data_IF_070286321879
#
_entry.id   IF_070286321879
#
_cell.length_a   1.000
_cell.length_b   1.000
_cell.length_c   1.000
_cell.angle_alpha   90.00
_cell.angle_beta   90.00
_cell.angle_gamma   90.00
#
_symmetry.space_group_name_H-M   'P 1'
#
loop_
_entity.id
_entity.type
_entity.pdbx_description
1 polymer ?
2 non-polymer ?
3 water ?
#
# COMPACT_ATOMS: atom_id res chain seq x y z
N UNK A 1 6.36 25.36 -13.40
CA UNK A 1 5.70 24.62 -14.47
C UNK A 1 5.21 23.26 -13.98
N UNK A 2 6.09 22.50 -13.34
CA UNK A 2 5.89 21.08 -13.10
C UNK A 2 5.58 20.84 -11.62
N UNK A 3 4.54 20.06 -11.37
CA UNK A 3 4.22 19.57 -10.02
C UNK A 3 4.73 18.14 -9.92
N UNK A 4 5.59 17.88 -8.94
CA UNK A 4 6.23 16.58 -8.80
C UNK A 4 5.61 15.79 -7.65
N UNK A 5 5.30 14.52 -7.91
CA UNK A 5 4.64 13.65 -6.93
C UNK A 5 5.55 12.46 -6.66
N UNK A 6 5.84 12.20 -5.38
CA UNK A 6 6.46 10.95 -4.96
C UNK A 6 5.37 9.93 -4.72
N UNK A 7 5.53 8.73 -5.28
CA UNK A 7 4.52 7.72 -5.05
C UNK A 7 5.07 6.30 -5.15
N UNK A 8 4.88 5.47 -4.12
CA UNK A 8 5.19 4.04 -4.25
C UNK A 8 4.17 3.28 -5.09
N UNK A 9 3.06 3.92 -5.49
CA UNK A 9 2.09 3.26 -6.36
C UNK A 9 2.72 2.92 -7.70
N UNK A 10 2.17 1.91 -8.36
CA UNK A 10 2.53 1.63 -9.73
C UNK A 10 1.86 2.64 -10.67
N UNK A 11 2.44 2.78 -11.86
CA UNK A 11 1.97 3.82 -12.78
C UNK A 11 0.54 3.56 -13.23
N UNK A 12 0.16 2.30 -13.41
CA UNK A 12 -1.16 2.00 -13.96
C UNK A 12 -2.30 2.41 -13.04
N UNK A 13 -2.03 2.64 -11.75
CA UNK A 13 -3.09 3.04 -10.84
C UNK A 13 -3.30 4.55 -10.84
N UNK A 14 -2.22 5.33 -10.92
CA UNK A 14 -2.31 6.76 -10.68
C UNK A 14 -2.05 7.60 -11.93
N UNK A 15 -1.31 7.08 -12.91
CA UNK A 15 -1.06 7.87 -14.12
C UNK A 15 -2.33 8.30 -14.84
N UNK A 16 -3.37 7.47 -14.99
CA UNK A 16 -4.59 7.97 -15.66
C UNK A 16 -5.27 9.13 -14.95
N UNK A 17 -5.53 9.02 -13.64
CA UNK A 17 -6.22 10.11 -12.96
C UNK A 17 -5.32 11.34 -12.84
N UNK A 18 -4.01 11.13 -12.73
CA UNK A 18 -3.10 12.28 -12.75
C UNK A 18 -3.07 12.93 -14.13
N UNK A 19 -3.24 12.13 -15.19
CA UNK A 19 -3.43 12.71 -16.52
C UNK A 19 -4.73 13.51 -16.58
N UNK A 20 -5.79 12.98 -15.97
CA UNK A 20 -7.05 13.71 -15.93
C UNK A 20 -6.91 15.02 -15.16
N UNK A 21 -6.05 15.04 -14.14
CA UNK A 21 -5.78 16.30 -13.45
C UNK A 21 -5.04 17.28 -14.35
N UNK A 22 -4.08 16.77 -15.13
CA UNK A 22 -3.40 17.61 -16.13
C UNK A 22 -4.41 18.21 -17.09
N UNK A 23 -5.33 17.37 -17.60
CA UNK A 23 -6.30 17.84 -18.58
C UNK A 23 -7.23 18.89 -17.98
N UNK A 24 -7.56 18.75 -16.70
CA UNK A 24 -8.51 19.67 -16.07
C UNK A 24 -7.83 20.95 -15.60
N UNK A 25 -6.64 20.84 -15.00
CA UNK A 25 -6.00 21.99 -14.35
C UNK A 25 -4.83 22.56 -15.14
N UNK A 26 -4.46 21.96 -16.27
CA UNK A 26 -3.43 22.48 -17.16
C UNK A 26 -2.08 22.60 -16.43
N UNK A 27 -1.74 21.56 -15.66
CA UNK A 27 -0.48 21.47 -14.94
C UNK A 27 0.19 20.16 -15.34
N UNK A 28 1.51 20.18 -15.47
CA UNK A 28 2.28 18.99 -15.82
C UNK A 28 2.72 18.28 -14.55
N UNK A 29 2.36 17.00 -14.43
CA UNK A 29 2.67 16.20 -13.25
C UNK A 29 3.71 15.15 -13.63
N UNK A 30 4.82 15.14 -12.91
CA UNK A 30 5.83 14.10 -13.03
C UNK A 30 5.84 13.27 -11.74
N UNK A 31 6.11 11.98 -11.89
CA UNK A 31 6.04 11.03 -10.78
C UNK A 31 7.42 10.46 -10.53
N UNK A 32 7.82 10.42 -9.25
CA UNK A 32 9.04 9.76 -8.82
C UNK A 32 8.62 8.47 -8.11
N UNK A 33 8.97 7.33 -8.71
CA UNK A 33 8.56 6.02 -8.23
C UNK A 33 9.65 5.39 -7.36
N UNK A 34 9.24 4.44 -6.53
CA UNK A 34 10.16 3.71 -5.69
C UNK A 34 9.46 3.11 -4.50
N UNK A 35 10.20 2.31 -3.75
CA UNK A 35 9.70 1.78 -2.49
C UNK A 35 9.39 2.94 -1.54
N UNK A 36 8.41 2.71 -0.66
CA UNK A 36 7.92 3.78 0.20
C UNK A 36 9.04 4.42 1.00
N UNK A 37 9.75 3.62 1.80
CA UNK A 37 10.80 4.17 2.65
C UNK A 37 12.00 4.66 1.87
N UNK A 38 12.24 4.12 0.66
CA UNK A 38 13.32 4.62 -0.18
C UNK A 38 13.00 6.03 -0.66
N UNK A 39 11.75 6.25 -1.11
CA UNK A 39 11.33 7.58 -1.50
C UNK A 39 11.44 8.56 -0.34
N UNK A 40 11.03 8.12 0.86
CA UNK A 40 11.07 8.99 2.03
C UNK A 40 12.51 9.32 2.42
N UNK A 41 13.41 8.34 2.30
CA UNK A 41 14.82 8.59 2.62
C UNK A 41 15.48 9.48 1.58
N UNK A 42 15.20 9.22 0.30
CA UNK A 42 15.73 10.08 -0.75
C UNK A 42 15.18 11.50 -0.63
N UNK A 43 13.89 11.63 -0.32
CA UNK A 43 13.30 12.94 -0.09
C UNK A 43 13.98 13.65 1.08
N UNK A 44 14.23 12.92 2.17
CA UNK A 44 14.86 13.51 3.34
C UNK A 44 16.23 14.10 3.01
N UNK A 45 17.00 13.42 2.15
CA UNK A 45 18.34 13.86 1.80
C UNK A 45 18.35 14.85 0.64
N UNK A 46 17.19 15.20 0.11
CA UNK A 46 17.09 16.15 -0.99
C UNK A 46 17.19 17.58 -0.46
N UNK A 47 17.78 18.46 -1.27
CA UNK A 47 17.75 19.87 -0.95
C UNK A 47 16.31 20.34 -0.86
N UNK A 48 16.06 21.37 -0.04
CA UNK A 48 14.73 21.98 0.00
C UNK A 48 14.29 22.41 -1.40
N UNK A 49 15.23 22.92 -2.20
CA UNK A 49 14.87 23.56 -3.47
C UNK A 49 14.64 22.57 -4.61
N UNK A 50 15.11 21.34 -4.51
CA UNK A 50 14.89 20.34 -5.55
C UNK A 50 13.73 19.41 -5.25
N UNK A 51 13.17 19.49 -4.04
CA UNK A 51 12.16 18.53 -3.61
C UNK A 51 10.88 18.68 -4.42
N UNK A 52 10.14 17.58 -4.51
CA UNK A 52 8.82 17.58 -5.10
C UNK A 52 7.80 18.19 -4.16
N UNK A 53 6.53 18.05 -4.54
CA UNK A 53 5.44 18.76 -3.87
C UNK A 53 4.51 17.88 -3.07
N UNK A 54 4.21 16.66 -3.54
CA UNK A 54 3.19 15.82 -2.93
C UNK A 54 3.72 14.39 -2.83
N UNK A 55 3.38 13.72 -1.73
CA UNK A 55 3.65 12.30 -1.53
C UNK A 55 2.32 11.60 -1.38
N UNK A 56 2.03 10.66 -2.29
CA UNK A 56 0.80 9.89 -2.24
C UNK A 56 1.11 8.40 -2.28
N UNK A 57 0.43 7.65 -1.43
CA UNK A 57 0.67 6.23 -1.31
C UNK A 57 1.50 5.89 -0.08
N UNK A 58 1.41 4.63 0.33
CA UNK A 58 2.07 4.18 1.54
C UNK A 58 1.28 4.52 2.78
N UNK A 59 1.57 3.79 3.86
CA UNK A 59 0.92 4.05 5.14
C UNK A 59 1.62 5.22 5.80
N UNK A 60 1.38 6.43 5.26
CA UNK A 60 2.16 7.60 5.66
C UNK A 60 1.86 8.01 7.10
N UNK A 61 0.61 7.86 7.52
CA UNK A 61 0.23 8.29 8.88
C UNK A 61 0.99 7.54 9.97
N UNK A 62 1.66 6.44 9.62
CA UNK A 62 2.35 5.63 10.61
C UNK A 62 3.84 5.40 10.33
N UNK A 63 4.32 5.71 9.11
CA UNK A 63 5.69 5.36 8.76
C UNK A 63 6.49 6.55 8.23
N UNK A 64 6.08 7.79 8.54
CA UNK A 64 6.88 8.96 8.22
C UNK A 64 7.85 9.18 9.38
N UNK A 65 9.13 8.89 9.15
CA UNK A 65 10.13 9.00 10.21
C UNK A 65 10.58 10.43 10.43
N UNK A 66 10.49 11.29 9.41
CA UNK A 66 10.96 12.67 9.48
C UNK A 66 9.79 13.60 9.18
N UNK A 67 8.96 13.90 10.18
CA UNK A 67 7.85 14.85 9.96
C UNK A 67 8.30 16.24 9.58
N UNK A 68 9.56 16.59 9.86
CA UNK A 68 10.08 17.91 9.47
C UNK A 68 10.18 18.09 7.97
N UNK A 69 10.05 17.02 7.19
CA UNK A 69 10.09 17.09 5.74
C UNK A 69 8.72 17.33 5.13
N UNK A 70 7.69 17.54 5.94
CA UNK A 70 6.33 17.68 5.46
C UNK A 70 5.66 18.88 6.12
N UNK A 71 4.54 19.30 5.52
CA UNK A 71 3.79 20.47 5.97
C UNK A 71 2.54 19.98 6.70
N UNK A 72 2.22 20.52 7.87
CA UNK A 72 0.97 20.12 8.55
C UNK A 72 -0.24 20.53 7.74
N UNK A 73 -0.94 19.55 7.16
CA UNK A 73 -2.08 19.85 6.31
C UNK A 73 -2.94 18.60 6.16
N UNK A 74 -4.24 18.76 6.36
CA UNK A 74 -5.22 17.74 6.02
C UNK A 74 -6.30 18.41 5.17
N UNK A 75 -6.75 17.71 4.13
CA UNK A 75 -7.81 18.24 3.29
C UNK A 75 -9.09 18.42 4.11
N UNK A 76 -9.89 19.41 3.70
CA UNK A 76 -11.14 19.68 4.40
C UNK A 76 -12.10 18.50 4.32
N UNK A 77 -11.99 17.69 3.26
CA UNK A 77 -12.91 16.58 3.04
C UNK A 77 -12.69 15.41 3.99
N UNK A 78 -11.81 15.52 4.98
CA UNK A 78 -11.69 14.47 5.97
C UNK A 78 -13.00 14.28 6.73
N UNK A 79 -13.85 15.31 6.75
CA UNK A 79 -15.15 15.19 7.40
C UNK A 79 -16.05 14.19 6.67
N UNK A 80 -15.82 13.97 5.38
CA UNK A 80 -16.62 13.04 4.60
C UNK A 80 -16.03 11.63 4.54
N UNK A 81 -14.95 11.38 5.28
CA UNK A 81 -14.27 10.10 5.21
C UNK A 81 -14.82 9.12 6.22
N UNK A 82 -14.61 7.83 5.94
CA UNK A 82 -15.05 6.78 6.84
C UNK A 82 -14.42 6.97 8.21
N UNK A 83 -15.24 6.83 9.26
CA UNK A 83 -14.83 7.26 10.59
C UNK A 83 -13.63 6.46 11.11
N UNK A 84 -13.56 5.17 10.77
CA UNK A 84 -12.52 4.32 11.34
C UNK A 84 -11.15 4.56 10.75
N UNK A 85 -11.03 5.28 9.64
CA UNK A 85 -9.77 5.36 8.91
C UNK A 85 -9.29 6.78 8.65
N UNK A 86 -9.86 7.78 9.32
CA UNK A 86 -9.34 9.13 9.21
C UNK A 86 -7.95 9.21 9.83
N UNK A 87 -7.05 9.94 9.17
CA UNK A 87 -5.69 10.05 9.66
C UNK A 87 -5.65 10.75 11.01
N UNK A 88 -4.87 10.18 11.93
CA UNK A 88 -4.55 10.83 13.19
C UNK A 88 -3.23 11.60 13.11
N UNK A 89 -2.64 11.68 11.91
CA UNK A 89 -1.38 12.35 11.67
C UNK A 89 -1.67 13.68 10.98
N UNK A 90 -1.26 14.78 11.61
CA UNK A 90 -1.58 16.11 11.09
C UNK A 90 -0.90 16.41 9.76
N UNK A 91 0.07 15.59 9.34
CA UNK A 91 0.71 15.76 8.05
C UNK A 91 0.05 14.95 6.94
N UNK A 92 -0.89 14.07 7.27
CA UNK A 92 -1.38 13.05 6.35
C UNK A 92 -2.89 13.19 6.19
N UNK A 93 -3.36 13.14 4.95
CA UNK A 93 -4.77 12.95 4.63
C UNK A 93 -4.95 11.52 4.12
N UNK A 94 -5.90 10.80 4.71
CA UNK A 94 -6.19 9.45 4.23
C UNK A 94 -6.71 9.49 2.80
N UNK A 95 -6.31 8.51 2.00
CA UNK A 95 -6.57 8.55 0.57
C UNK A 95 -7.30 7.31 0.07
N UNK A 96 -6.77 6.12 0.35
CA UNK A 96 -7.36 4.87 -0.10
C UNK A 96 -7.19 3.82 0.98
N UNK A 97 -8.05 2.80 0.93
CA UNK A 97 -7.91 1.61 1.76
C UNK A 97 -7.37 0.49 0.89
N UNK A 98 -6.24 -0.09 1.31
CA UNK A 98 -5.56 -1.10 0.51
C UNK A 98 -5.31 -2.35 1.34
N UNK A 99 -6.08 -3.41 1.15
CA UNK A 99 -5.79 -4.66 1.85
C UNK A 99 -4.49 -5.27 1.35
N UNK A 100 -3.65 -5.70 2.28
CA UNK A 100 -2.53 -6.56 1.93
C UNK A 100 -3.04 -7.97 1.74
N UNK A 101 -2.43 -8.70 0.81
CA UNK A 101 -2.96 -9.99 0.38
C UNK A 101 -1.83 -10.99 0.20
N UNK A 102 -2.20 -12.27 0.18
CA UNK A 102 -1.36 -13.35 -0.32
C UNK A 102 -1.79 -13.62 -1.76
N UNK A 103 -0.82 -13.69 -2.66
CA UNK A 103 -1.07 -14.05 -4.05
C UNK A 103 -0.54 -15.45 -4.29
N UNK A 104 -1.34 -16.28 -4.97
CA UNK A 104 -0.99 -17.67 -5.24
C UNK A 104 -1.05 -17.91 -6.73
N UNK A 105 -0.04 -18.59 -7.27
CA UNK A 105 -0.06 -19.01 -8.66
C UNK A 105 -0.99 -20.22 -8.77
N UNK A 106 -2.13 -20.03 -9.44
CA UNK A 106 -3.13 -21.08 -9.51
C UNK A 106 -2.76 -22.22 -10.44
N UNK A 107 -1.76 -22.03 -11.30
CA UNK A 107 -1.28 -23.11 -12.17
C UNK A 107 -0.26 -24.00 -11.46
N UNK A 108 0.55 -23.44 -10.56
CA UNK A 108 1.49 -24.23 -9.78
C UNK A 108 0.87 -24.82 -8.52
N UNK A 109 -0.23 -24.25 -8.04
CA UNK A 109 -0.77 -24.61 -6.74
C UNK A 109 -1.18 -26.08 -6.69
N UNK A 110 -1.91 -26.54 -7.69
CA UNK A 110 -2.37 -27.91 -7.68
C UNK A 110 -3.34 -28.15 -6.54
N UNK A 111 -3.08 -29.17 -5.74
CA UNK A 111 -3.92 -29.51 -4.60
C UNK A 111 -3.47 -28.85 -3.31
N UNK A 112 -2.41 -28.03 -3.35
CA UNK A 112 -1.94 -27.38 -2.13
C UNK A 112 -2.96 -26.36 -1.67
N UNK A 113 -3.32 -26.42 -0.39
CA UNK A 113 -4.26 -25.46 0.20
C UNK A 113 -3.47 -24.31 0.81
N UNK A 114 -3.85 -23.08 0.48
CA UNK A 114 -3.25 -21.88 1.05
C UNK A 114 -4.38 -20.96 1.45
N UNK A 115 -4.72 -20.94 2.74
CA UNK A 115 -5.79 -20.10 3.27
C UNK A 115 -5.28 -18.90 4.03
N UNK A 116 -3.99 -18.87 4.37
CA UNK A 116 -3.45 -17.75 5.13
C UNK A 116 -1.97 -17.96 5.42
N UNK A 117 -1.53 -17.30 6.48
CA UNK A 117 -0.11 -17.30 6.80
C UNK A 117 0.36 -18.66 7.28
N UNK A 118 -0.46 -19.37 8.06
CA UNK A 118 -0.05 -20.68 8.57
C UNK A 118 0.20 -21.66 7.44
N UNK A 119 -0.67 -21.65 6.42
CA UNK A 119 -0.52 -22.56 5.29
C UNK A 119 0.75 -22.29 4.48
N UNK A 120 1.28 -21.07 4.53
CA UNK A 120 2.52 -20.77 3.83
C UNK A 120 3.71 -21.53 4.41
N UNK A 121 3.59 -22.03 5.64
CA UNK A 121 4.67 -22.74 6.32
C UNK A 121 4.69 -24.22 5.99
N UNK A 122 3.81 -24.70 5.11
CA UNK A 122 3.83 -26.11 4.74
C UNK A 122 5.16 -26.45 4.08
N UNK A 123 5.77 -27.59 4.43
CA UNK A 123 7.11 -27.92 3.91
C UNK A 123 7.23 -27.87 2.40
N UNK A 124 6.17 -28.22 1.66
CA UNK A 124 6.22 -28.23 0.20
C UNK A 124 6.50 -26.83 -0.35
N UNK A 125 6.18 -25.78 0.41
CA UNK A 125 6.34 -24.41 -0.05
C UNK A 125 7.65 -23.78 0.38
N UNK A 126 8.52 -24.51 1.09
CA UNK A 126 9.74 -23.94 1.62
C UNK A 126 10.62 -23.38 0.51
N UNK A 127 11.10 -22.15 0.70
CA UNK A 127 11.93 -21.48 -0.27
C UNK A 127 11.24 -21.09 -1.56
N UNK A 128 9.95 -21.38 -1.70
CA UNK A 128 9.20 -21.09 -2.92
C UNK A 128 8.11 -20.04 -2.68
N UNK A 129 8.23 -19.26 -1.61
CA UNK A 129 7.37 -18.14 -1.30
C UNK A 129 8.22 -16.88 -1.26
N UNK A 130 7.63 -15.75 -1.68
CA UNK A 130 8.37 -14.50 -1.77
C UNK A 130 7.67 -13.40 -1.00
N UNK A 131 8.46 -12.44 -0.52
CA UNK A 131 7.96 -11.24 0.11
C UNK A 131 8.98 -10.13 -0.11
N UNK A 132 8.56 -8.89 0.14
CA UNK A 132 9.43 -7.75 -0.09
C UNK A 132 10.03 -7.25 1.21
N UNK A 133 11.17 -6.56 1.09
CA UNK A 133 11.99 -6.04 2.18
C UNK A 133 11.14 -5.22 3.15
N UNK A 134 10.95 -5.70 4.39
CA UNK A 134 10.17 -4.92 5.37
C UNK A 134 10.88 -3.65 5.82
N UNK A 135 12.18 -3.51 5.58
CA UNK A 135 12.90 -2.31 5.96
C UNK A 135 12.65 -1.15 4.99
N UNK A 136 12.33 -1.46 3.73
CA UNK A 136 12.22 -0.43 2.70
C UNK A 136 10.82 -0.26 2.13
N UNK A 137 9.95 -1.25 2.28
CA UNK A 137 8.65 -1.25 1.62
C UNK A 137 7.52 -1.14 2.63
N UNK A 138 6.40 -0.56 2.17
CA UNK A 138 5.18 -0.58 2.97
C UNK A 138 4.60 -1.99 3.04
N UNK A 139 4.59 -2.70 1.91
CA UNK A 139 3.93 -4.01 1.84
C UNK A 139 4.65 -5.03 2.72
N UNK A 140 5.97 -5.12 2.62
CA UNK A 140 6.71 -6.05 3.45
C UNK A 140 6.59 -5.73 4.93
N UNK A 141 6.63 -4.44 5.27
CA UNK A 141 6.51 -4.04 6.67
C UNK A 141 5.13 -4.37 7.22
N UNK A 142 4.08 -4.10 6.44
CA UNK A 142 2.73 -4.36 6.92
C UNK A 142 2.45 -5.85 7.03
N UNK A 143 3.04 -6.67 6.15
CA UNK A 143 2.86 -8.11 6.24
C UNK A 143 3.55 -8.68 7.47
N UNK A 144 4.75 -8.17 7.79
CA UNK A 144 5.44 -8.62 8.99
C UNK A 144 4.68 -8.22 10.25
N UNK A 145 4.03 -7.05 10.24
CA UNK A 145 3.14 -6.69 11.34
C UNK A 145 1.98 -7.66 11.45
N UNK A 146 1.38 -8.03 10.31
CA UNK A 146 0.25 -8.95 10.33
C UNK A 146 0.64 -10.29 10.90
N UNK A 147 1.81 -10.81 10.52
CA UNK A 147 2.28 -12.08 11.08
C UNK A 147 2.56 -11.94 12.57
N UNK A 148 3.21 -10.84 12.96
CA UNK A 148 3.43 -10.62 14.39
C UNK A 148 2.11 -10.45 15.14
N UNK A 149 1.11 -9.86 14.50
CA UNK A 149 -0.16 -9.61 15.17
C UNK A 149 -0.91 -10.88 15.53
N UNK A 150 -0.58 -12.01 14.90
CA UNK A 150 -1.32 -13.25 15.15
C UNK A 150 -1.30 -13.62 16.63
N UNK A 151 -0.10 -13.78 17.18
CA UNK A 151 0.06 -14.13 18.59
C UNK A 151 1.06 -13.23 19.30
N UNK A 152 1.48 -12.13 18.66
CA UNK A 152 2.48 -11.21 19.21
C UNK A 152 3.75 -11.96 19.59
N UNK A 153 4.22 -12.78 18.65
CA UNK A 153 5.42 -13.59 18.82
C UNK A 153 6.37 -13.29 17.68
N UNK A 154 7.57 -12.79 18.01
CA UNK A 154 8.59 -12.54 17.00
C UNK A 154 9.01 -13.85 16.33
N UNK A 155 8.91 -14.97 17.04
CA UNK A 155 9.27 -16.26 16.47
C UNK A 155 8.40 -16.60 15.26
N UNK A 156 7.15 -16.14 15.25
CA UNK A 156 6.30 -16.35 14.08
C UNK A 156 6.83 -15.59 12.87
N UNK A 157 7.31 -14.37 13.09
CA UNK A 157 7.91 -13.60 12.00
C UNK A 157 9.16 -14.29 11.48
N UNK A 158 10.02 -14.76 12.40
CA UNK A 158 11.25 -15.43 11.99
C UNK A 158 10.96 -16.75 11.29
N UNK A 159 9.93 -17.46 11.74
CA UNK A 159 9.58 -18.73 11.09
C UNK A 159 9.20 -18.51 9.63
N UNK A 160 8.41 -17.47 9.36
CA UNK A 160 8.05 -17.19 7.97
C UNK A 160 9.27 -16.77 7.16
N UNK A 161 10.09 -15.88 7.71
CA UNK A 161 11.23 -15.36 6.97
C UNK A 161 12.24 -16.46 6.64
N UNK A 162 12.40 -17.43 7.54
CA UNK A 162 13.26 -18.57 7.26
C UNK A 162 12.65 -19.49 6.19
N UNK A 163 11.36 -19.34 5.90
CA UNK A 163 10.66 -20.16 4.94
C UNK A 163 10.55 -19.51 3.56
N UNK A 164 10.80 -18.21 3.46
CA UNK A 164 10.49 -17.46 2.24
C UNK A 164 11.74 -16.72 1.75
N UNK A 165 11.66 -16.28 0.49
CA UNK A 165 12.71 -15.49 -0.14
C UNK A 165 12.31 -14.01 -0.10
N UNK A 166 13.20 -13.18 0.43
CA UNK A 166 12.95 -11.74 0.48
C UNK A 166 13.44 -11.08 -0.79
N UNK A 167 12.57 -10.29 -1.42
CA UNK A 167 12.89 -9.55 -2.62
C UNK A 167 13.00 -8.06 -2.30
N UNK A 168 13.74 -7.35 -3.15
CA UNK A 168 13.97 -5.93 -2.91
C UNK A 168 12.70 -5.11 -3.14
N UNK A 169 11.96 -5.42 -4.20
CA UNK A 169 10.82 -4.61 -4.63
C UNK A 169 9.51 -5.36 -4.44
N UNK A 170 8.50 -4.64 -3.96
CA UNK A 170 7.19 -5.24 -3.73
C UNK A 170 6.59 -5.78 -5.03
N UNK A 171 6.70 -5.03 -6.11
CA UNK A 171 6.10 -5.45 -7.38
C UNK A 171 6.84 -6.61 -8.01
N UNK A 172 8.07 -6.89 -7.58
CA UNK A 172 8.74 -8.11 -8.03
C UNK A 172 8.05 -9.35 -7.48
N UNK A 173 7.38 -9.23 -6.34
CA UNK A 173 6.68 -10.38 -5.76
C UNK A 173 5.54 -10.83 -6.66
N UNK A 174 4.67 -9.91 -7.06
CA UNK A 174 3.53 -10.28 -7.87
C UNK A 174 3.99 -10.71 -9.28
N UNK A 175 5.03 -10.07 -9.80
CA UNK A 175 5.51 -10.45 -11.14
C UNK A 175 6.06 -11.87 -11.14
N UNK A 176 6.88 -12.21 -10.13
CA UNK A 176 7.50 -13.53 -10.11
C UNK A 176 6.50 -14.62 -9.75
N UNK A 177 5.50 -14.30 -8.92
CA UNK A 177 4.44 -15.27 -8.64
C UNK A 177 3.58 -15.48 -9.87
N UNK A 178 3.16 -14.38 -10.52
CA UNK A 178 2.32 -14.47 -11.70
C UNK A 178 3.03 -15.22 -12.82
N UNK A 179 4.34 -15.02 -12.96
CA UNK A 179 5.12 -15.66 -14.01
C UNK A 179 5.60 -17.06 -13.62
N UNK A 180 5.28 -17.51 -12.41
CA UNK A 180 5.55 -18.89 -12.03
C UNK A 180 6.91 -19.15 -11.40
N UNK A 181 7.61 -18.12 -10.94
CA UNK A 181 8.87 -18.36 -10.24
C UNK A 181 8.63 -18.78 -8.80
N UNK A 182 7.56 -18.32 -8.18
CA UNK A 182 7.20 -18.71 -6.82
C UNK A 182 5.77 -19.22 -6.80
N UNK A 183 5.50 -20.11 -5.84
CA UNK A 183 4.14 -20.61 -5.68
C UNK A 183 3.22 -19.55 -5.09
N UNK A 184 3.73 -18.69 -4.22
CA UNK A 184 2.90 -17.68 -3.56
C UNK A 184 3.79 -16.54 -3.09
N UNK A 185 3.14 -15.42 -2.75
CA UNK A 185 3.86 -14.24 -2.31
C UNK A 185 2.98 -13.32 -1.49
N UNK A 186 3.64 -12.40 -0.79
CA UNK A 186 2.97 -11.39 0.01
C UNK A 186 2.91 -10.09 -0.79
N UNK A 187 1.71 -9.69 -1.17
CA UNK A 187 1.52 -8.54 -2.06
C UNK A 187 0.43 -7.64 -1.47
N UNK A 188 -0.20 -6.84 -2.33
CA UNK A 188 -1.35 -6.04 -1.93
C UNK A 188 -2.39 -6.07 -3.05
N UNK A 189 -3.60 -5.62 -2.71
CA UNK A 189 -4.77 -5.93 -3.52
C UNK A 189 -4.64 -5.39 -4.93
N UNK A 190 -4.29 -4.10 -5.08
CA UNK A 190 -4.26 -3.48 -6.40
C UNK A 190 -3.19 -4.10 -7.28
N UNK A 191 -2.03 -4.41 -6.71
CA UNK A 191 -0.96 -5.03 -7.48
C UNK A 191 -1.35 -6.43 -7.93
N UNK A 192 -2.01 -7.18 -7.06
CA UNK A 192 -2.51 -8.50 -7.43
C UNK A 192 -3.56 -8.41 -8.54
N UNK A 193 -4.45 -7.41 -8.44
CA UNK A 193 -5.51 -7.28 -9.43
C UNK A 193 -4.95 -6.90 -10.81
N UNK A 194 -3.85 -6.13 -10.84
CA UNK A 194 -3.25 -5.75 -12.11
C UNK A 194 -2.87 -6.98 -12.93
N UNK A 195 -2.23 -7.96 -12.29
CA UNK A 195 -1.74 -9.12 -13.03
C UNK A 195 -2.83 -10.16 -13.26
N UNK A 196 -3.77 -10.32 -12.31
CA UNK A 196 -4.88 -11.23 -12.54
C UNK A 196 -5.75 -10.77 -13.70
N UNK A 197 -5.99 -9.45 -13.79
CA UNK A 197 -6.79 -8.93 -14.88
C UNK A 197 -6.06 -8.95 -16.22
N UNK A 198 -4.73 -9.10 -16.19
CA UNK A 198 -3.96 -9.34 -17.40
C UNK A 198 -3.95 -10.81 -17.82
N UNK A 199 -4.77 -11.64 -17.17
CA UNK A 199 -4.90 -13.04 -17.53
C UNK A 199 -3.94 -13.99 -16.85
N UNK A 200 -3.06 -13.50 -16.00
CA UNK A 200 -2.09 -14.37 -15.36
C UNK A 200 -2.76 -15.27 -14.32
N UNK A 201 -2.25 -16.50 -14.14
CA UNK A 201 -2.88 -17.42 -13.17
C UNK A 201 -2.62 -17.01 -11.73
N UNK A 202 -3.35 -16.02 -11.24
CA UNK A 202 -3.11 -15.45 -9.92
C UNK A 202 -4.40 -15.56 -9.10
N UNK A 203 -4.29 -16.16 -7.92
CA UNK A 203 -5.38 -16.18 -6.96
C UNK A 203 -5.08 -15.20 -5.83
N UNK A 204 -6.09 -14.46 -5.39
CA UNK A 204 -5.95 -13.48 -4.32
C UNK A 204 -6.50 -14.11 -3.04
N UNK A 205 -5.68 -14.17 -2.00
CA UNK A 205 -6.02 -14.81 -0.74
C UNK A 205 -5.94 -13.78 0.37
N UNK A 206 -7.03 -13.64 1.13
CA UNK A 206 -7.03 -12.79 2.31
C UNK A 206 -6.77 -13.67 3.53
N UNK A 207 -5.65 -13.50 4.22
CA UNK A 207 -5.28 -14.45 5.29
C UNK A 207 -6.36 -14.59 6.35
N UNK A 208 -6.75 -15.84 6.61
CA UNK A 208 -7.83 -16.10 7.56
C UNK A 208 -7.41 -15.72 8.98
N UNK A 209 -6.12 -15.76 9.28
CA UNK A 209 -5.64 -15.39 10.61
C UNK A 209 -5.77 -13.89 10.87
N UNK A 210 -6.02 -13.09 9.84
CA UNK A 210 -6.08 -11.65 10.01
C UNK A 210 -5.40 -10.91 8.89
N UNK A 211 -6.17 -10.10 8.16
CA UNK A 211 -5.67 -9.36 7.01
C UNK A 211 -5.38 -7.92 7.43
N UNK A 212 -4.16 -7.46 7.19
CA UNK A 212 -3.82 -6.08 7.49
C UNK A 212 -4.41 -5.16 6.43
N UNK A 213 -5.06 -4.09 6.88
CA UNK A 213 -5.66 -3.10 6.00
C UNK A 213 -4.81 -1.83 6.03
N UNK A 214 -4.21 -1.48 4.89
CA UNK A 214 -3.43 -0.26 4.78
C UNK A 214 -4.35 0.93 4.58
N UNK A 215 -4.11 1.99 5.36
CA UNK A 215 -4.75 3.29 5.13
C UNK A 215 -3.70 4.13 4.41
N UNK A 216 -3.78 4.17 3.08
CA UNK A 216 -2.85 4.97 2.30
C UNK A 216 -3.13 6.46 2.50
N UNK A 217 -2.07 7.26 2.48
CA UNK A 217 -2.17 8.67 2.81
C UNK A 217 -1.58 9.55 1.74
N UNK A 218 -1.87 10.85 1.87
CA UNK A 218 -1.33 11.91 1.02
C UNK A 218 -0.77 13.00 1.92
N UNK A 219 0.40 13.52 1.57
CA UNK A 219 1.06 14.54 2.37
C UNK A 219 1.71 15.58 1.48
N UNK A 220 1.76 16.81 1.96
CA UNK A 220 2.45 17.90 1.28
C UNK A 220 3.92 17.92 1.71
N UNK A 221 4.81 18.00 0.73
CA UNK A 221 6.25 17.95 0.98
C UNK A 221 6.76 19.35 1.23
N UNK A 222 7.53 19.51 2.31
CA UNK A 222 8.13 20.81 2.62
C UNK A 222 9.29 21.06 1.66
N UNK A 223 9.14 22.05 0.79
CA UNK A 223 10.17 22.45 -0.15
C UNK A 223 10.27 23.97 -0.15
N UNK A 224 11.23 24.50 -0.91
CA UNK A 224 11.43 25.94 -0.94
C UNK A 224 10.37 26.63 -1.77
N UNK A 225 10.02 26.07 -2.93
CA UNK A 225 9.08 26.68 -3.86
C UNK A 225 7.97 25.69 -4.16
N UNK A 226 6.98 25.58 -3.28
CA UNK A 226 5.87 24.65 -3.52
C UNK A 226 5.02 25.09 -4.70
N UNK A 227 4.60 24.12 -5.49
CA UNK A 227 3.69 24.42 -6.59
C UNK A 227 2.34 24.84 -6.02
N UNK A 228 1.81 26.00 -6.41
CA UNK A 228 0.59 26.51 -5.77
C UNK A 228 -0.65 25.68 -6.03
N UNK A 229 -0.62 24.76 -6.98
CA UNK A 229 -1.77 23.91 -7.28
C UNK A 229 -1.73 22.57 -6.53
N UNK A 230 -0.80 22.39 -5.60
CA UNK A 230 -0.67 21.09 -4.95
C UNK A 230 -1.82 20.82 -3.99
N UNK A 231 -2.40 21.87 -3.39
CA UNK A 231 -3.57 21.66 -2.54
C UNK A 231 -4.79 21.34 -3.37
N UNK A 232 -4.88 21.88 -4.59
CA UNK A 232 -5.95 21.47 -5.50
C UNK A 232 -5.81 20.00 -5.88
N UNK A 233 -4.57 19.53 -6.05
CA UNK A 233 -4.36 18.12 -6.38
C UNK A 233 -4.81 17.21 -5.24
N UNK A 234 -4.46 17.55 -4.00
CA UNK A 234 -4.90 16.76 -2.86
C UNK A 234 -6.42 16.77 -2.75
N UNK A 235 -7.03 17.95 -2.93
CA UNK A 235 -8.49 18.03 -2.95
C UNK A 235 -9.06 17.18 -4.09
N UNK A 236 -8.42 17.24 -5.27
CA UNK A 236 -8.84 16.43 -6.40
C UNK A 236 -8.81 14.94 -6.07
N UNK A 237 -7.68 14.47 -5.52
CA UNK A 237 -7.51 13.05 -5.28
C UNK A 237 -8.45 12.53 -4.20
N UNK A 238 -8.87 13.38 -3.27
CA UNK A 238 -9.76 12.98 -2.20
C UNK A 238 -11.22 13.36 -2.46
N UNK A 239 -11.52 13.90 -3.63
CA UNK A 239 -12.89 14.30 -3.95
C UNK A 239 -13.77 13.09 -4.22
N UNK A 240 -15.08 13.29 -4.10
CA UNK A 240 -16.02 12.19 -4.31
C UNK A 240 -15.95 11.65 -5.73
N UNK A 241 -15.98 12.54 -6.73
CA UNK A 241 -16.05 12.10 -8.12
C UNK A 241 -14.77 11.37 -8.53
N UNK A 242 -13.62 11.83 -8.06
CA UNK A 242 -12.36 11.17 -8.41
C UNK A 242 -12.24 9.85 -7.68
N UNK A 243 -12.61 9.81 -6.40
CA UNK A 243 -12.62 8.55 -5.66
C UNK A 243 -13.57 7.56 -6.30
N UNK A 244 -14.74 8.04 -6.76
CA UNK A 244 -15.69 7.17 -7.45
C UNK A 244 -15.09 6.62 -8.74
N UNK A 245 -14.31 7.43 -9.45
CA UNK A 245 -13.63 6.96 -10.66
C UNK A 245 -12.64 5.84 -10.32
N UNK A 246 -11.87 6.01 -9.25
CA UNK A 246 -10.91 4.98 -8.86
C UNK A 246 -11.61 3.69 -8.48
N UNK A 247 -12.74 3.79 -7.77
CA UNK A 247 -13.49 2.59 -7.38
C UNK A 247 -14.05 1.89 -8.61
N UNK A 248 -14.67 2.65 -9.51
CA UNK A 248 -15.33 2.05 -10.67
C UNK A 248 -14.33 1.38 -11.60
N UNK A 249 -13.17 1.97 -11.78
CA UNK A 249 -12.23 1.49 -12.80
C UNK A 249 -11.25 0.45 -12.27
N UNK A 250 -10.87 0.52 -10.99
CA UNK A 250 -9.84 -0.36 -10.44
C UNK A 250 -10.30 -1.25 -9.30
N UNK A 251 -11.59 -1.22 -8.94
CA UNK A 251 -12.07 -1.84 -7.71
C UNK A 251 -11.31 -1.32 -6.50
N UNK A 252 -10.90 -0.06 -6.54
CA UNK A 252 -10.28 0.57 -5.38
C UNK A 252 -11.28 0.66 -4.24
N UNK A 253 -10.77 0.83 -3.03
CA UNK A 253 -11.60 0.98 -1.84
C UNK A 253 -11.48 2.43 -1.38
N UNK A 254 -12.55 3.19 -1.58
CA UNK A 254 -12.51 4.61 -1.31
C UNK A 254 -12.43 4.91 0.18
N UNK A 255 -11.82 6.05 0.51
CA UNK A 255 -11.78 6.55 1.87
C UNK A 255 -13.06 7.25 2.28
N UNK A 256 -13.93 7.55 1.33
CA UNK A 256 -15.08 8.42 1.56
C UNK A 256 -16.34 7.62 1.87
N UNK A 257 -17.24 8.25 2.63
CA UNK A 257 -18.52 7.63 2.96
C UNK A 257 -19.48 7.65 1.77
N UNK A 258 -19.34 8.64 0.88
CA UNK A 258 -20.30 8.89 -0.19
C UNK A 258 -19.84 8.31 -1.52
N UNK A 259 -19.08 7.23 -1.50
CA UNK A 259 -18.56 6.60 -2.72
C UNK A 259 -18.94 5.12 -2.68
N UNK A 260 -19.20 4.57 -3.85
CA UNK A 260 -19.64 3.18 -3.95
C UNK A 260 -18.56 2.22 -3.45
N UNK A 261 -19.00 1.06 -3.00
CA UNK A 261 -18.12 -0.08 -2.77
C UNK A 261 -18.25 -1.03 -3.95
N UNK A 262 -17.12 -1.43 -4.52
CA UNK A 262 -17.10 -2.30 -5.69
C UNK A 262 -16.06 -3.40 -5.45
N UNK A 263 -16.50 -4.65 -5.53
CA UNK A 263 -15.64 -5.80 -5.30
C UNK A 263 -15.89 -6.83 -6.41
N UNK A 264 -15.46 -6.48 -7.62
CA UNK A 264 -15.70 -7.33 -8.78
C UNK A 264 -14.97 -8.66 -8.65
N UNK A 265 -15.73 -9.75 -8.81
CA UNK A 265 -15.19 -11.11 -8.91
C UNK A 265 -14.44 -11.44 -7.63
N UNK A 266 -13.14 -11.73 -7.68
CA UNK A 266 -12.40 -12.26 -6.53
C UNK A 266 -11.92 -11.19 -5.58
N UNK A 267 -12.04 -9.91 -5.93
CA UNK A 267 -11.81 -8.85 -4.95
C UNK A 267 -12.97 -8.85 -3.96
N UNK A 268 -12.66 -8.79 -2.68
CA UNK A 268 -13.67 -8.92 -1.64
C UNK A 268 -13.98 -7.58 -1.00
N UNK A 269 -15.25 -7.39 -0.65
CA UNK A 269 -15.66 -6.24 0.15
C UNK A 269 -15.01 -6.34 1.53
N UNK A 270 -14.79 -5.17 2.14
CA UNK A 270 -14.15 -5.13 3.46
C UNK A 270 -14.94 -5.93 4.49
N UNK A 271 -16.26 -5.97 4.35
CA UNK A 271 -17.09 -6.72 5.29
C UNK A 271 -16.82 -8.22 5.23
N UNK A 272 -16.28 -8.72 4.12
CA UNK A 272 -16.01 -10.14 3.95
C UNK A 272 -14.54 -10.47 4.09
N UNK A 273 -13.73 -9.55 4.60
CA UNK A 273 -12.28 -9.74 4.76
C UNK A 273 -11.99 -9.85 6.25
N UNK A 274 -11.31 -10.91 6.69
CA UNK A 274 -10.95 -11.00 8.11
C UNK A 274 -9.88 -9.99 8.49
N UNK A 275 -10.29 -8.75 8.71
CA UNK A 275 -9.33 -7.70 9.05
C UNK A 275 -8.79 -7.90 10.45
N UNK A 276 -7.51 -7.55 10.63
CA UNK A 276 -6.93 -7.51 11.97
C UNK A 276 -7.56 -6.34 12.71
N UNK A 277 -8.19 -6.56 13.86
CA UNK A 277 -8.75 -5.43 14.61
C UNK A 277 -7.66 -4.51 15.15
N UNK A 278 -8.00 -3.23 15.25
CA UNK A 278 -7.08 -2.23 15.76
C UNK A 278 -6.55 -2.64 17.14
N UNK A 279 -7.39 -3.28 17.97
CA UNK A 279 -6.99 -3.71 19.30
C UNK A 279 -5.91 -4.79 19.30
N UNK A 280 -5.71 -5.47 18.17
CA UNK A 280 -4.65 -6.47 18.03
C UNK A 280 -3.34 -5.88 17.53
N UNK A 281 -3.34 -4.60 17.13
CA UNK A 281 -2.12 -3.95 16.67
C UNK A 281 -1.48 -3.21 17.82
N UNK A 282 -0.23 -3.55 18.19
CA UNK A 282 0.27 -3.20 19.52
C UNK A 282 0.66 -1.74 19.71
N UNK A 283 0.56 -0.89 18.69
CA UNK A 283 0.97 0.51 18.77
C UNK A 283 2.45 0.62 19.13
N UNK A 284 3.27 0.16 18.18
CA UNK A 284 4.73 0.12 18.33
C UNK A 284 5.34 0.94 17.21
N UNK A 285 6.32 1.81 17.48
CA UNK A 285 6.86 2.67 16.42
C UNK A 285 7.48 1.87 15.28
N UNK A 286 7.44 2.47 14.09
CA UNK A 286 7.92 1.83 12.87
C UNK A 286 9.36 1.32 13.03
N UNK A 287 10.26 2.19 13.46
CA UNK A 287 11.66 1.79 13.61
C UNK A 287 11.82 0.73 14.69
N UNK A 288 11.04 0.82 15.77
CA UNK A 288 11.18 -0.13 16.87
C UNK A 288 10.72 -1.53 16.47
N UNK A 289 9.65 -1.62 15.69
CA UNK A 289 9.18 -2.93 15.23
C UNK A 289 10.23 -3.59 14.34
N UNK A 290 10.92 -2.80 13.52
CA UNK A 290 11.97 -3.35 12.68
C UNK A 290 13.17 -3.80 13.51
N UNK A 291 13.47 -3.10 14.61
CA UNK A 291 14.47 -3.60 15.53
C UNK A 291 14.01 -4.88 16.21
N UNK A 292 12.70 -5.01 16.45
CA UNK A 292 12.18 -6.16 17.18
C UNK A 292 12.32 -7.45 16.37
N UNK A 293 12.15 -7.38 15.05
CA UNK A 293 12.12 -8.55 14.20
C UNK A 293 13.44 -8.76 13.46
N UNK A 294 14.45 -7.95 13.74
CA UNK A 294 15.73 -8.08 13.07
C UNK A 294 16.48 -9.34 13.53
X LIG B 1 0.87 -1.13 -0.55
X LIG B 1 0.34 0.24 -0.15
X LIG B 1 0.39 1.17 -1.30
X LIG B 1 1.78 1.27 -1.88
X LIG B 1 2.31 -0.12 -2.26
X LIG B 1 3.70 -0.01 -2.77
X LIG B 1 0.88 -1.95 0.52
X LIG B 1 -1.04 0.11 0.30
X LIG B 1 -0.02 2.49 -0.88
X LIG B 1 2.63 1.85 -0.88
X LIG B 1 2.27 -1.03 -1.11
X LIG B 1 4.54 0.43 -1.78
X LIG B 1 5.87 -0.46 -1.41
X LIG B 1 5.46 -1.77 -0.80
X LIG B 1 6.71 0.31 -0.39
X LIG B 1 6.69 -0.70 -2.64
#
# INVERSE_FOLDING_TARGET
NVLTVYSPYQSNLIRPILNEFEKQEHVKIEIKHGSTQVLLSNLHNEDFSERGDVFMGGVLSETIDHPEDFVPYQDTSVTQQLEDYRSNNKYVTSFLLMPTVIVVNSDLQGDIKIRGYQDLLQPILKGKIAYSNPNTTTTGYQHMRAIYSMHHRVSDVHQFQNHAMQLSKTSKVIEDVAKGKYYAGLSYEQDARTWKNKGYPVSIVYPIEGTMLNVDGIALVKNAHPHPKRKKLVQYLTSRSVQQRLVAEFDAKSIRKDVSEQSDQSIENLKNIPLIPKSKLPDIPHHKFLEMIQ
BGP C1 C2 C3 C4 C5 C6 O1 O2 O3 O4 O5 O6 P O1P O2P O3P
#
